data_IF_039725989350
#
_entry.id   IF_039725989350
#
_cell.length_a   1.000
_cell.length_b   1.000
_cell.length_c   1.000
_cell.angle_alpha   90.00
_cell.angle_beta   90.00
_cell.angle_gamma   90.00
#
_symmetry.space_group_name_H-M   'P 1'
#
loop_
_entity.id
_entity.type
_entity.pdbx_description
1 polymer ?
#
# COMPACT_ATOMS: atom_id res chain seq x y z
N UNK A 1 -54.85 -42.18 -40.99
CA UNK A 1 -53.74 -41.66 -40.81
C UNK A 1 -53.44 -41.40 -39.41
N UNK A 2 -52.29 -41.44 -38.85
CA UNK A 2 -52.45 -41.07 -37.38
C UNK A 2 -50.89 -40.20 -37.42
N UNK A 3 -51.78 -38.99 -37.22
CA UNK A 3 -50.66 -37.79 -36.91
C UNK A 3 -50.57 -37.16 -35.47
N UNK A 4 -48.90 -37.56 -35.59
CA UNK A 4 -47.85 -36.91 -34.01
C UNK A 4 -47.36 -35.68 -34.49
N UNK A 5 -48.01 -34.85 -33.10
CA UNK A 5 -47.35 -33.40 -33.29
C UNK A 5 -46.65 -33.39 -32.16
N UNK A 6 -45.23 -33.07 -32.26
CA UNK A 6 -44.20 -32.45 -31.30
C UNK A 6 -44.27 -31.41 -30.77
N UNK A 7 -44.67 -31.42 -29.78
CA UNK A 7 -44.46 -30.02 -28.87
C UNK A 7 -43.11 -29.45 -28.51
N UNK A 8 -42.61 -28.69 -28.68
CA UNK A 8 -40.94 -27.75 -28.42
C UNK A 8 -41.59 -27.24 -27.23
N UNK A 9 -41.35 -27.34 -26.14
CA UNK A 9 -41.18 -26.15 -25.37
C UNK A 9 -39.72 -25.31 -25.18
N UNK A 10 -39.89 -24.55 -25.38
CA UNK A 10 -38.66 -23.95 -25.07
C UNK A 10 -38.49 -23.59 -23.24
N UNK A 11 -37.03 -24.42 -23.30
CA UNK A 11 -36.68 -24.16 -21.61
C UNK A 11 -36.02 -22.62 -21.47
N UNK A 12 -37.20 -21.90 -20.86
CA UNK A 12 -36.66 -20.43 -20.91
C UNK A 12 -35.91 -20.15 -19.75
N UNK A 13 -34.77 -20.62 -19.87
CA UNK A 13 -33.86 -20.32 -18.68
C UNK A 13 -33.98 -19.06 -18.37
N UNK A 14 -34.28 -18.25 -16.87
CA UNK A 14 -34.08 -17.31 -16.49
C UNK A 14 -32.72 -16.87 -16.84
N UNK A 15 -32.69 -15.49 -16.72
CA UNK A 15 -31.82 -14.79 -17.18
C UNK A 15 -30.75 -14.80 -15.46
N UNK A 16 -29.36 -14.49 -15.39
CA UNK A 16 -29.22 -13.74 -14.25
C UNK A 16 -28.17 -12.17 -14.36
N UNK A 17 -27.99 -11.64 -13.21
CA UNK A 17 -27.88 -10.48 -12.66
C UNK A 17 -26.47 -10.33 -12.47
N UNK A 18 -25.16 -9.32 -12.96
CA UNK A 18 -23.87 -8.90 -11.99
C UNK A 18 -24.39 -7.76 -11.70
N UNK A 19 -24.27 -7.13 -10.36
CA UNK A 19 -23.99 -5.94 -9.90
C UNK A 19 -22.80 -5.71 -9.63
N UNK A 20 -22.20 -4.43 -9.53
CA UNK A 20 -20.93 -4.34 -9.25
C UNK A 20 -21.29 -2.97 -8.76
N UNK A 21 -20.33 -3.12 -7.31
CA UNK A 21 -20.08 -1.81 -6.51
C UNK A 21 -18.42 -1.64 -6.54
N UNK A 22 -18.39 -0.16 -7.24
CA UNK A 22 -17.24 0.35 -7.16
C UNK A 22 -16.76 1.74 -7.04
N UNK A 23 -16.48 2.24 -5.87
CA UNK A 23 -16.26 3.65 -5.41
C UNK A 23 -14.78 3.58 -5.62
N UNK A 24 -14.26 4.90 -6.11
CA UNK A 24 -12.79 5.68 -6.14
C UNK A 24 -12.05 4.58 -7.37
N UNK A 25 -12.72 4.29 -7.81
CA UNK A 25 -12.19 3.15 -9.53
C UNK A 25 -13.40 2.73 -9.70
N UNK A 26 -13.25 2.28 -11.06
CA UNK A 26 -14.12 1.18 -12.03
C UNK A 26 -13.58 -0.08 -12.58
N UNK A 27 -14.97 -0.75 -12.68
CA UNK A 27 -15.06 -1.75 -13.36
C UNK A 27 -15.64 -2.43 -14.40
N UNK A 28 -14.41 -2.78 -15.25
CA UNK A 28 -15.31 -2.96 -17.02
C UNK A 28 -15.59 -4.68 -17.01
N UNK A 29 -16.38 -5.16 -17.76
CA UNK A 29 -16.91 -6.33 -17.64
C UNK A 29 -17.11 -6.78 -18.66
N UNK A 30 -16.48 -7.76 -19.26
CA UNK A 30 -16.35 -8.50 -20.94
C UNK A 30 -16.74 -10.11 -20.48
N UNK A 31 -17.82 -10.13 -21.42
CA UNK A 31 -19.20 -9.07 -22.26
C UNK A 31 -19.71 -7.93 -21.35
N UNK A 32 -20.29 -7.26 -21.59
CA UNK A 32 -20.54 -6.19 -21.12
C UNK A 32 -22.29 -6.05 -21.20
N UNK A 33 -22.48 -7.17 -20.70
CA UNK A 33 -24.24 -7.01 -20.92
C UNK A 33 -25.08 -6.93 -19.63
N UNK A 34 -26.22 -6.15 -19.79
CA UNK A 34 -27.06 -6.18 -18.36
C UNK A 34 -27.68 -7.38 -17.64
N UNK A 35 -27.76 -8.48 -18.42
CA UNK A 35 -28.77 -9.81 -18.21
C UNK A 35 -27.36 -10.88 -18.80
N UNK A 36 -27.24 -11.78 -18.63
CA UNK A 36 -26.67 -13.13 -18.70
C UNK A 36 -26.92 -14.14 -19.05
N UNK A 37 -26.80 -15.09 -19.62
CA UNK A 37 -27.56 -16.51 -19.57
C UNK A 37 -26.68 -17.43 -18.05
N UNK A 38 -27.71 -17.91 -17.37
CA UNK A 38 -26.98 -19.10 -16.71
C UNK A 38 -25.53 -19.69 -17.36
N UNK A 39 -24.52 -19.57 -16.63
CA UNK A 39 -23.68 -20.52 -16.59
C UNK A 39 -22.21 -19.29 -17.22
N UNK A 40 -22.75 -18.58 -17.85
CA UNK A 40 -21.80 -17.69 -18.43
C UNK A 40 -20.77 -17.26 -17.61
N UNK A 41 -19.17 -17.17 -18.06
CA UNK A 41 -17.96 -16.68 -18.13
C UNK A 41 -18.15 -15.12 -17.81
N UNK A 42 -17.72 -14.07 -16.88
CA UNK A 42 -17.65 -12.46 -17.50
C UNK A 42 -16.49 -12.36 -16.50
N UNK A 43 -15.43 -12.09 -17.47
CA UNK A 43 -14.45 -11.28 -16.69
C UNK A 43 -14.23 -9.76 -16.48
N UNK A 44 -13.30 -9.27 -15.72
CA UNK A 44 -13.95 -8.30 -14.77
C UNK A 44 -12.33 -7.63 -14.23
N UNK A 45 -12.36 -6.15 -14.96
CA UNK A 45 -10.75 -5.89 -14.54
C UNK A 45 -11.41 -4.51 -13.94
N UNK A 46 -10.85 -4.72 -12.52
CA UNK A 46 -10.80 -3.36 -11.35
C UNK A 46 -10.00 -2.39 -11.92
N UNK A 47 -10.30 -1.17 -12.28
CA UNK A 47 -9.35 0.15 -12.49
C UNK A 47 -9.41 0.91 -11.39
N UNK A 48 -8.28 1.58 -10.76
CA UNK A 48 -8.56 2.25 -10.09
C UNK A 48 -8.44 3.92 -10.20
N UNK A 49 -9.08 4.99 -9.68
CA UNK A 49 -8.81 6.18 -10.52
C UNK A 49 -7.42 7.01 -9.89
N UNK A 50 -7.20 7.60 -10.01
CA UNK A 50 -5.31 8.31 -9.77
C UNK A 50 -5.71 8.70 -8.39
N UNK A 51 -4.78 8.39 -7.62
CA UNK A 51 -4.62 8.45 -6.34
C UNK A 51 -5.01 7.44 -5.38
N UNK A 52 -5.65 6.43 -6.18
CA UNK A 52 -6.17 5.34 -5.45
C UNK A 52 -5.71 3.84 -6.04
N UNK A 53 -5.83 2.72 -5.12
CA UNK A 53 -4.83 1.41 -5.73
C UNK A 53 -5.99 0.69 -5.11
N UNK A 54 -6.11 -0.66 -5.83
CA UNK A 54 -6.93 -1.50 -6.26
C UNK A 54 -6.51 -2.16 -4.73
N UNK A 55 -7.39 -2.75 -4.10
CA UNK A 55 -7.14 -3.44 -2.79
C UNK A 55 -7.56 -4.84 -2.49
N UNK A 56 -8.66 -4.98 -3.53
CA UNK A 56 -9.06 -6.57 -3.46
C UNK A 56 -10.10 -6.64 -4.04
N UNK A 57 -11.63 -7.37 -4.55
CA UNK A 57 -12.57 -7.89 -4.38
C UNK A 57 -13.26 -8.72 -3.39
N UNK A 58 -14.33 -8.04 -2.95
CA UNK A 58 -15.58 -8.53 -1.79
C UNK A 58 -16.50 -9.19 -2.62
N UNK A 59 -17.68 -10.16 -1.83
CA UNK A 59 -19.12 -10.78 -2.23
C UNK A 59 -18.81 -11.78 -3.09
N UNK A 60 -19.14 -11.94 -4.08
CA UNK A 60 -19.15 -13.22 -5.01
C UNK A 60 -17.65 -13.44 -5.39
N UNK A 61 -16.77 -12.63 -4.89
CA UNK A 61 -15.64 -12.76 -5.32
C UNK A 61 -14.34 -12.26 -4.42
N UNK A 62 -13.42 -13.23 -4.08
CA UNK A 62 -12.59 -12.51 -3.56
C UNK A 62 -11.06 -12.64 -4.06
N UNK A 63 -10.01 -12.23 -2.97
CA UNK A 63 -8.78 -11.68 -3.58
C UNK A 63 -8.31 -10.59 -4.19
N UNK A 64 -6.66 -10.38 -4.58
CA UNK A 64 -6.52 -9.32 -4.44
C UNK A 64 -5.53 -8.95 -6.28
N UNK A 65 -6.29 -9.65 -7.07
CA UNK A 65 -6.09 -9.99 -8.63
C UNK A 65 -6.69 -9.23 -9.06
N UNK A 66 -6.38 -8.02 -9.84
CA UNK A 66 -6.94 -6.67 -10.44
C UNK A 66 -8.02 -7.13 -11.83
N UNK A 67 -7.55 -8.89 -12.07
CA UNK A 67 -8.09 -8.91 -13.30
C UNK A 67 -8.60 -10.58 -13.02
N UNK A 68 -9.80 -10.84 -13.21
CA UNK A 68 -10.49 -11.91 -12.86
C UNK A 68 -11.57 -12.52 -13.54
N UNK A 69 -11.52 -13.91 -13.51
CA UNK A 69 -13.10 -14.59 -14.06
C UNK A 69 -14.04 -14.62 -13.23
N UNK A 70 -15.73 -14.70 -13.22
CA UNK A 70 -16.71 -14.41 -12.29
C UNK A 70 -17.42 -15.57 -13.42
N UNK A 71 -17.66 -16.86 -13.47
CA UNK A 71 -18.92 -17.87 -13.07
C UNK A 71 -20.31 -17.44 -12.93
N UNK A 72 -21.33 -17.05 -13.57
CA UNK A 72 -22.55 -16.82 -13.02
C UNK A 72 -23.24 -18.26 -13.40
N UNK A 73 -23.41 -18.81 -12.14
CA UNK A 73 -24.56 -19.67 -11.42
C UNK A 73 -26.47 -19.05 -11.34
N UNK A 74 -26.08 -17.88 -11.03
CA UNK A 74 -27.05 -17.06 -10.00
C UNK A 74 -26.83 -15.69 -10.18
N UNK A 75 -27.68 -15.13 -9.37
CA UNK A 75 -27.28 -13.41 -9.41
C UNK A 75 -26.34 -13.04 -9.01
N UNK A 76 -25.55 -12.33 -8.91
CA UNK A 76 -24.25 -11.95 -8.30
C UNK A 76 -23.84 -10.79 -7.96
N UNK A 77 -23.27 -10.06 -6.74
CA UNK A 77 -23.19 -8.92 -6.28
C UNK A 77 -21.34 -8.89 -5.69
N UNK A 78 -21.00 -7.94 -6.81
CA UNK A 78 -19.60 -8.02 -6.61
C UNK A 78 -18.92 -6.23 -5.68
N UNK A 79 -17.83 -6.50 -5.19
CA UNK A 79 -17.00 -4.84 -4.36
C UNK A 79 -15.90 -5.19 -4.77
N UNK A 80 -15.54 -3.91 -6.01
CA UNK A 80 -14.26 -3.67 -6.30
C UNK A 80 -13.90 -2.99 -5.29
N UNK A 81 -12.94 -2.79 -3.80
CA UNK A 81 -12.34 -2.32 -2.92
C UNK A 81 -11.10 -1.34 -3.71
N UNK A 82 -11.12 -0.04 -3.05
CA UNK A 82 -9.77 0.94 -3.82
C UNK A 82 -9.87 1.23 -2.44
N UNK A 83 -8.52 1.80 -2.06
CA UNK A 83 -7.78 3.05 -1.22
C UNK A 83 -6.82 4.19 -1.39
N UNK A 84 -7.32 4.94 -0.98
CA UNK A 84 -5.82 5.98 -1.24
C UNK A 84 -5.01 5.53 -0.97
N UNK A 85 -3.61 6.17 -2.34
CA UNK A 85 -2.70 6.07 -2.39
C UNK A 85 -2.02 7.18 -1.88
N UNK A 86 -0.72 7.17 -1.15
CA UNK A 86 -0.12 8.19 -0.57
C UNK A 86 1.35 8.33 -1.22
N UNK A 87 2.42 8.93 -1.43
CA UNK A 87 3.95 9.34 -1.25
C UNK A 87 4.62 9.63 -0.38
N UNK A 88 5.89 8.87 -0.05
CA UNK A 88 6.52 9.24 0.85
C UNK A 88 7.62 10.02 0.27
N UNK A 89 7.58 11.12 0.79
CA UNK A 89 9.56 11.81 0.21
C UNK A 89 10.40 11.43 1.39
N UNK A 90 11.38 11.56 1.35
CA UNK A 90 12.63 11.43 2.16
C UNK A 90 13.42 11.86 1.99
N UNK A 91 14.17 12.84 2.69
CA UNK A 91 15.69 13.63 3.05
C UNK A 91 16.66 13.73 3.99
N UNK A 92 17.71 13.83 3.20
CA UNK A 92 18.95 14.17 4.76
C UNK A 92 19.00 15.73 4.96
N UNK A 93 19.51 16.01 5.64
CA UNK A 93 20.40 16.76 5.85
C UNK A 93 21.34 16.97 7.02
N UNK A 94 22.81 16.70 6.39
CA UNK A 94 23.87 16.43 6.68
C UNK A 94 24.42 14.89 6.28
N UNK A 95 25.21 14.15 6.19
CA UNK A 95 26.14 12.66 5.40
C UNK A 95 25.09 11.86 6.40
N UNK A 96 24.60 11.30 6.18
CA UNK A 96 24.09 9.92 6.18
C UNK A 96 22.69 9.22 5.11
N UNK A 97 21.73 8.54 5.79
CA UNK A 97 20.72 8.15 4.72
C UNK A 97 19.67 7.31 5.36
N UNK A 98 18.56 7.14 4.73
CA UNK A 98 17.44 7.01 5.48
C UNK A 98 16.64 5.41 4.71
N UNK A 99 16.46 4.50 5.29
CA UNK A 99 15.90 3.31 5.27
C UNK A 99 14.43 3.21 5.51
N UNK A 100 13.58 2.85 4.69
CA UNK A 100 12.18 2.83 4.81
C UNK A 100 11.88 1.00 4.68
N UNK A 101 10.86 0.80 5.55
CA UNK A 101 10.31 -0.59 5.80
C UNK A 101 8.75 -0.62 5.78
N UNK A 102 8.09 -1.17 4.81
CA UNK A 102 8.77 -1.52 3.17
C UNK A 102 9.39 -0.61 2.63
N UNK A 103 10.09 -1.25 1.64
CA UNK A 103 11.07 -0.42 0.75
C UNK A 103 9.79 0.05 -0.32
N UNK A 104 9.19 1.09 -0.14
CA UNK A 104 8.78 1.47 -1.38
C UNK A 104 8.25 3.27 -1.37
N UNK A 105 7.93 4.18 -2.23
CA UNK A 105 7.88 5.53 -2.27
C UNK A 105 6.56 5.38 -2.17
N UNK A 106 5.06 4.63 -2.87
CA UNK A 106 3.49 4.81 -2.73
C UNK A 106 2.94 4.03 -1.65
N UNK A 107 2.35 3.86 -0.85
CA UNK A 107 1.64 3.93 0.15
C UNK A 107 0.30 3.46 0.11
N UNK A 108 -0.52 2.74 0.53
CA UNK A 108 -1.97 2.96 0.74
C UNK A 108 -2.48 3.53 2.42
N UNK A 109 -3.30 4.34 2.63
CA UNK A 109 -4.26 4.83 3.43
C UNK A 109 -4.42 3.81 4.60
N UNK A 110 -3.62 4.15 5.64
CA UNK A 110 -3.54 3.46 6.75
C UNK A 110 -2.22 2.94 6.79
N UNK A 111 -1.32 2.32 5.96
CA UNK A 111 -0.19 1.72 5.91
C UNK A 111 1.65 2.70 6.90
N UNK A 112 1.70 1.54 7.68
CA UNK A 112 2.60 1.93 8.54
C UNK A 112 4.13 1.55 7.93
N UNK A 113 5.17 2.84 8.00
CA UNK A 113 6.06 2.39 7.49
C UNK A 113 7.17 2.93 8.67
N UNK A 114 8.53 2.02 8.89
CA UNK A 114 9.32 1.93 9.48
C UNK A 114 10.60 3.10 9.12
N UNK A 115 10.86 4.04 9.15
CA UNK A 115 12.17 4.84 8.85
C UNK A 115 13.30 4.19 9.97
N UNK A 116 14.20 3.89 9.20
CA UNK A 116 15.60 4.05 10.02
C UNK A 116 17.04 5.05 9.35
N UNK A 117 17.10 5.81 10.13
CA UNK A 117 18.31 6.91 10.29
C UNK A 117 19.31 5.94 10.04
N UNK A 118 20.28 6.85 9.03
CA UNK A 118 21.53 5.28 9.08
C UNK A 118 22.56 7.13 9.47
N UNK A 119 23.38 7.40 10.05
CA UNK A 119 24.62 8.33 9.87
C UNK A 119 25.74 7.66 9.36
N UNK A 120 26.31 8.61 8.32
CA UNK A 120 27.77 8.29 7.81
C UNK A 120 28.75 8.27 8.92
N UNK A 121 30.39 7.85 8.94
CA UNK A 121 30.99 7.57 9.40
C UNK A 121 31.65 9.25 10.24
N UNK A 122 31.66 9.35 11.37
CA UNK A 122 31.94 10.68 12.00
C UNK A 122 30.22 11.70 12.03
N UNK A 123 29.66 10.93 11.86
CA UNK A 123 28.03 12.52 12.49
C UNK A 123 27.37 11.05 12.95
N UNK A 124 26.82 11.80 13.30
CA UNK A 124 25.41 11.27 14.56
C UNK A 124 24.04 11.44 14.02
N UNK A 125 22.87 11.19 14.57
CA UNK A 125 21.30 11.01 14.13
C UNK A 125 21.11 12.39 15.06
N UNK A 126 20.72 13.19 14.45
CA UNK A 126 19.76 14.36 15.47
C UNK A 126 18.65 14.14 15.94
N UNK A 127 17.82 13.57 14.52
CA UNK A 127 16.33 13.89 15.03
C UNK A 127 15.43 14.11 13.13
N UNK A 128 14.52 13.62 13.24
CA UNK A 128 13.92 13.90 12.42
C UNK A 128 12.80 14.90 12.78
N UNK A 129 12.16 15.36 11.26
CA UNK A 129 11.33 16.71 10.89
C UNK A 129 10.52 16.66 9.62
N UNK A 130 9.62 17.37 9.07
CA UNK A 130 8.69 17.59 8.52
C UNK A 130 7.64 17.02 9.04
N UNK A 131 6.91 15.77 8.23
CA UNK A 131 5.52 14.75 9.01
C UNK A 131 6.01 14.42 9.88
N UNK A 132 7.36 13.98 10.24
CA UNK A 132 7.50 13.25 11.83
C UNK A 132 8.54 14.10 12.37
N UNK A 133 8.33 14.25 13.73
CA UNK A 133 9.21 14.36 15.27
C UNK A 133 9.47 13.36 15.71
N UNK A 134 10.85 13.39 15.41
CA UNK A 134 11.19 12.57 16.43
C UNK A 134 13.03 12.27 16.38
N UNK A 135 13.41 12.16 17.84
CA UNK A 135 14.90 11.79 17.91
C UNK A 135 15.05 10.42 18.05
N UNK A 136 14.50 9.38 17.88
CA UNK A 136 14.71 7.93 17.79
C UNK A 136 15.11 7.77 16.22
N UNK A 137 16.34 6.72 16.44
CA UNK A 137 16.51 7.13 15.06
C UNK A 137 15.99 6.32 14.14
N UNK A 138 15.29 4.86 14.76
CA UNK A 138 13.76 4.26 14.04
C UNK A 138 12.67 4.43 14.73
N UNK A 139 11.84 5.13 13.96
CA UNK A 139 10.67 5.38 14.17
C UNK A 139 9.46 4.96 13.32
N UNK A 140 8.23 5.11 14.01
CA UNK A 140 6.86 4.54 12.73
C UNK A 140 6.05 5.85 12.52
N UNK A 141 5.74 5.70 11.14
CA UNK A 141 5.24 6.82 10.07
C UNK A 141 3.59 5.92 9.69
N UNK A 142 2.45 6.34 10.05
CA UNK A 142 1.23 5.95 9.51
C UNK A 142 1.24 6.65 7.92
N UNK A 143 0.55 6.08 6.84
CA UNK A 143 0.18 7.25 6.08
C UNK A 143 -1.18 7.26 5.90
N UNK A 144 -1.46 8.80 6.24
CA UNK A 144 -2.86 9.23 6.42
C UNK A 144 -2.61 10.78 5.50
N UNK A 145 -1.25 10.54 4.27
CA UNK A 145 -1.76 11.53 3.22
C UNK A 145 -0.05 11.62 2.35
N UNK A 146 -0.01 12.09 1.41
CA UNK A 146 1.46 12.68 1.39
C UNK A 146 2.34 13.15 2.16
N UNK A 147 3.30 12.38 2.35
CA UNK A 147 4.12 12.43 3.33
C UNK A 147 5.83 12.83 3.19
N UNK A 148 6.87 14.23 3.87
CA UNK A 148 7.72 14.42 3.73
C UNK A 148 8.44 14.55 4.89
N UNK A 149 9.60 13.44 4.85
CA UNK A 149 10.10 13.77 6.48
C UNK A 149 11.85 13.84 6.08
N UNK A 150 12.45 14.52 6.72
CA UNK A 150 13.70 15.08 6.66
C UNK A 150 14.63 14.29 8.53
N UNK A 151 15.67 13.59 7.52
CA UNK A 151 16.60 13.42 8.95
C UNK A 151 17.40 14.09 8.78
N UNK A 152 17.50 14.50 10.26
CA UNK A 152 19.18 15.56 10.40
C UNK A 152 20.43 14.94 10.89
N UNK A 153 21.08 14.50 10.28
CA UNK A 153 23.01 14.82 10.87
C UNK A 153 23.56 15.62 11.14
N UNK A 154 24.76 15.84 12.33
CA UNK A 154 25.40 16.21 12.55
C UNK A 154 27.03 15.70 12.81
N UNK A 155 27.69 16.35 12.45
CA UNK A 155 29.15 15.77 12.57
C UNK A 155 29.45 15.58 14.17
N UNK A 156 30.37 14.71 14.51
CA UNK A 156 30.43 14.22 15.77
C UNK A 156 31.94 15.12 16.22
N UNK A 157 31.19 15.37 17.68
CA UNK A 157 33.10 16.54 18.02
C UNK A 157 33.81 15.10 18.69
N UNK A 158 35.73 15.56 18.29
CA UNK A 158 35.91 14.69 18.71
C UNK A 158 36.85 15.58 20.24
N UNK A 159 37.10 14.95 21.04
CA UNK A 159 37.52 15.32 22.35
C UNK A 159 38.74 15.13 22.42
N UNK A 160 39.93 15.76 22.41
CA UNK A 160 41.23 15.51 22.62
C UNK A 160 41.79 15.70 24.10
N UNK A 161 41.66 15.08 24.82
CA UNK A 161 42.50 15.32 26.00
C UNK A 161 43.92 15.10 26.65
N UNK A 162 44.64 15.82 26.97
CA UNK A 162 45.72 15.38 27.39
C UNK A 162 46.31 15.82 28.90
N UNK A 163 47.15 14.88 29.16
CA UNK A 163 47.91 15.34 30.33
C UNK A 163 49.35 16.14 30.30
N UNK A 164 49.76 17.08 31.28
CA UNK A 164 50.88 17.54 31.54
C UNK A 164 51.28 17.34 32.99
N UNK A 165 51.96 16.13 33.56
CA UNK A 165 52.64 15.67 34.82
C UNK A 165 51.91 14.41 34.86
N UNK A 166 52.24 13.93 36.07
CA UNK A 166 50.88 12.66 36.67
C UNK A 166 50.05 12.81 36.79
N UNK A 167 48.82 12.02 36.69
CA UNK A 167 47.38 12.36 36.31
C UNK A 167 46.17 11.67 35.26
N UNK A 168 45.41 11.58 36.10
CA UNK A 168 44.62 10.70 35.15
C UNK A 168 43.36 11.48 34.73
N UNK A 169 43.07 11.52 33.65
CA UNK A 169 41.83 12.17 32.87
C UNK A 169 40.66 11.31 33.02
N UNK A 170 39.47 11.31 33.28
CA UNK A 170 38.48 10.55 33.62
C UNK A 170 36.96 11.26 32.69
N UNK A 171 36.39 10.86 31.69
CA UNK A 171 35.30 11.63 31.07
C UNK A 171 34.01 10.89 31.03
N UNK A 172 32.98 11.62 31.49
CA UNK A 172 31.55 11.23 31.77
C UNK A 172 30.84 12.75 30.54
N UNK A 173 30.15 11.27 30.22
CA UNK A 173 29.51 9.99 30.04
C UNK A 173 30.41 9.17 29.08
N UNK A 174 30.75 8.09 29.28
CA UNK A 174 32.32 6.94 28.61
C UNK A 174 31.37 6.68 27.69
N UNK A 175 30.66 7.48 26.42
CA UNK A 175 30.77 6.63 25.19
C UNK A 175 31.80 6.48 24.41
N UNK A 176 31.75 4.60 24.63
CA UNK A 176 32.65 3.98 23.93
C UNK A 176 32.08 4.91 22.27
N UNK A 177 32.69 4.51 21.05
CA UNK A 177 32.39 5.15 19.59
C UNK A 177 32.11 3.38 19.13
#
# INVERSE_FOLDING_TARGET
SKTVTAQFRRNIIAPVTLTIDAVNGSVTRTPADELYEKGTSVELLAQPNPGYTFTGWAGALGGTASRVTLFLDGDKVVTANFKASYQLATETRGPGSVLTTPSSTTFIDGDEVILTASPAEGYGFVGWSGDLESTDQQTSLVMDGNKRVIAHFAQLGTLTTWTRGEGTITRSPDKES
#
